data_IF_807491912456
#
_entry.id   IF_807491912456
#
_cell.length_a   1.000
_cell.length_b   1.000
_cell.length_c   1.000
_cell.angle_alpha   90.00
_cell.angle_beta   90.00
_cell.angle_gamma   90.00
#
_symmetry.space_group_name_H-M   'P 1'
#
loop_
_entity.id
_entity.type
_entity.pdbx_description
1 polymer ?
#
# COMPACT_ATOMS: atom_id res chain seq x y z
N UNK A 1 6.20 0.38 79.49
CA UNK A 1 4.69 0.05 79.36
C UNK A 1 4.80 -0.47 77.59
N UNK A 2 5.29 -1.82 77.78
CA UNK A 2 4.72 -3.32 77.30
C UNK A 2 4.67 -3.13 75.49
N UNK A 3 4.88 -4.44 74.65
CA UNK A 3 4.84 -5.63 75.72
C UNK A 3 4.85 -6.69 74.62
N UNK A 4 5.37 -7.53 74.57
CA UNK A 4 5.15 -8.99 74.03
C UNK A 4 5.22 -9.02 72.56
N UNK A 5 6.73 -10.17 71.89
CA UNK A 5 6.60 -11.07 71.76
C UNK A 5 5.35 -12.03 71.32
N UNK A 6 5.30 -12.37 69.97
CA UNK A 6 4.96 -13.67 69.20
C UNK A 6 5.56 -13.70 67.99
N UNK A 7 6.93 -14.79 68.28
CA UNK A 7 7.22 -15.87 67.10
C UNK A 7 6.29 -16.85 67.62
N UNK A 8 5.44 -17.39 66.60
CA UNK A 8 5.44 -18.62 66.28
C UNK A 8 4.97 -19.14 64.64
N UNK A 9 5.40 -19.96 64.11
CA UNK A 9 4.08 -20.68 63.31
C UNK A 9 3.61 -20.66 61.91
N UNK A 10 3.74 -20.22 60.51
CA UNK A 10 4.01 -22.04 59.66
C UNK A 10 2.49 -21.81 58.96
N UNK A 11 2.43 -21.85 57.96
CA UNK A 11 1.59 -22.38 56.92
C UNK A 11 2.11 -21.74 55.41
N UNK A 12 3.58 -22.88 54.70
CA UNK A 12 2.97 -22.93 53.68
C UNK A 12 1.76 -22.57 52.59
N UNK A 13 2.32 -22.07 52.09
CA UNK A 13 1.77 -22.24 50.24
C UNK A 13 2.61 -21.25 49.45
N UNK A 14 3.79 -21.65 48.92
CA UNK A 14 3.63 -22.25 47.10
C UNK A 14 2.35 -21.31 46.78
N UNK A 15 2.76 -20.07 46.24
CA UNK A 15 2.79 -19.74 44.88
C UNK A 15 3.64 -18.55 43.83
N UNK A 16 4.64 -19.56 43.53
CA UNK A 16 5.65 -18.51 42.23
C UNK A 16 4.61 -18.49 41.59
N UNK A 17 3.51 -17.15 41.05
CA UNK A 17 3.30 -17.55 39.77
C UNK A 17 4.27 -16.23 39.14
N UNK A 18 4.75 -16.94 37.39
CA UNK A 18 4.99 -16.09 36.61
C UNK A 18 4.21 -15.54 36.02
N UNK A 19 4.31 -14.13 35.97
CA UNK A 19 3.59 -13.62 34.86
C UNK A 19 4.05 -13.49 33.79
N UNK A 20 3.40 -14.42 33.10
CA UNK A 20 4.09 -14.45 31.62
C UNK A 20 3.35 -13.41 31.01
N UNK A 21 5.02 -12.73 30.41
CA UNK A 21 4.33 -11.24 29.35
C UNK A 21 4.11 -12.36 27.79
N UNK A 22 2.83 -12.38 27.59
CA UNK A 22 2.07 -12.49 26.22
C UNK A 22 2.59 -11.37 25.78
N UNK A 23 3.84 -11.15 25.09
CA UNK A 23 3.77 -10.34 23.84
C UNK A 23 2.94 -11.03 22.87
N UNK A 24 1.64 -10.76 22.47
CA UNK A 24 0.94 -10.93 21.38
C UNK A 24 1.92 -10.19 20.46
N UNK A 25 2.42 -10.74 19.56
CA UNK A 25 2.38 -10.30 18.37
C UNK A 25 1.43 -9.93 17.70
N UNK A 26 0.69 -8.46 17.79
CA UNK A 26 -0.38 -7.94 16.81
C UNK A 26 0.91 -7.54 15.64
N UNK A 27 0.44 -9.02 14.80
CA UNK A 27 1.08 -9.05 13.34
C UNK A 27 -0.32 -8.15 12.91
N UNK A 28 0.21 -6.86 12.66
CA UNK A 28 -1.16 -6.35 11.59
C UNK A 28 -1.62 -6.97 10.70
N UNK A 29 -2.91 -7.70 11.06
CA UNK A 29 -3.94 -7.95 10.26
C UNK A 29 -3.83 -7.23 9.49
N UNK A 30 -3.19 -6.70 8.39
CA UNK A 30 -3.25 -5.66 7.04
C UNK A 30 -4.97 -6.13 6.67
N UNK A 31 -5.51 -5.54 6.80
CA UNK A 31 -7.17 -6.30 6.40
C UNK A 31 -6.77 -7.49 5.18
N UNK A 32 -6.64 -8.32 4.81
CA UNK A 32 -6.43 -8.89 3.62
C UNK A 32 -6.98 -8.68 2.71
N UNK A 33 -7.18 -7.21 2.32
CA UNK A 33 -8.28 -7.37 1.06
C UNK A 33 -7.86 -8.40 -0.09
N UNK A 34 -9.86 -8.70 -0.65
CA UNK A 34 -9.73 -9.60 -1.62
C UNK A 34 -8.92 -9.32 -3.11
N UNK A 35 -7.90 -10.10 -3.20
CA UNK A 35 -7.36 -9.72 -4.41
C UNK A 35 -7.84 -9.54 -5.72
N UNK A 36 -9.24 -10.31 -5.80
CA UNK A 36 -9.78 -10.39 -6.70
C UNK A 36 -10.39 -8.57 -7.06
N UNK A 37 -10.69 -7.49 -5.89
CA UNK A 37 -11.38 -6.57 -6.36
C UNK A 37 -9.99 -5.27 -6.58
N UNK A 38 -8.56 -5.99 -6.81
CA UNK A 38 -7.60 -5.48 -6.90
C UNK A 38 -7.88 -4.44 -8.19
N UNK A 39 -7.95 -5.51 -9.54
CA UNK A 39 -8.19 -4.76 -10.83
C UNK A 39 -9.34 -3.51 -10.77
N UNK A 40 -10.25 -3.66 -10.04
CA UNK A 40 -11.42 -2.55 -9.97
C UNK A 40 -10.92 -1.07 -9.02
N UNK A 41 -10.29 -1.73 -7.80
CA UNK A 41 -9.54 -0.54 -7.21
C UNK A 41 -8.02 -0.22 -7.57
N UNK A 42 -7.65 -0.47 -8.74
CA UNK A 42 -6.47 -0.29 -9.77
C UNK A 42 -7.02 1.18 -10.08
N UNK A 43 -8.40 0.88 -11.36
CA UNK A 43 -8.94 1.43 -11.92
C UNK A 43 -9.74 2.69 -11.29
N UNK A 44 -9.79 2.38 -10.62
CA UNK A 44 -10.61 3.68 -9.79
C UNK A 44 -9.07 4.62 -9.31
N UNK A 45 -8.21 4.29 -8.78
CA UNK A 45 -7.33 4.90 -8.48
C UNK A 45 -6.77 6.11 -9.91
N UNK A 46 -6.76 5.46 -10.74
CA UNK A 46 -6.27 5.59 -12.22
C UNK A 46 -7.05 6.60 -12.93
N UNK A 47 -8.45 5.77 -12.73
CA UNK A 47 -9.28 7.35 -13.35
C UNK A 47 -9.59 8.63 -12.54
N UNK A 48 -8.86 8.91 -10.95
CA UNK A 48 -8.83 9.72 -10.55
C UNK A 48 -7.29 10.58 -10.91
N UNK A 49 -6.24 10.11 -11.04
CA UNK A 49 -4.97 10.06 -11.30
C UNK A 49 -4.66 10.87 -12.26
N UNK A 50 -5.29 10.17 -13.61
CA UNK A 50 -5.05 10.35 -15.23
C UNK A 50 -5.53 11.68 -15.84
N UNK A 51 -6.64 12.22 -15.38
CA UNK A 51 -7.19 13.47 -15.87
C UNK A 51 -6.72 14.50 -14.97
N UNK A 52 -5.97 14.03 -13.25
CA UNK A 52 -5.06 15.29 -12.89
C UNK A 52 -4.51 15.63 -13.06
N UNK A 53 -3.50 14.41 -13.52
CA UNK A 53 -2.16 14.54 -14.12
C UNK A 53 -2.23 14.96 -15.66
N UNK A 54 -3.01 15.05 -16.62
CA UNK A 54 -3.59 15.59 -17.66
C UNK A 54 -3.07 17.04 -17.61
N UNK A 55 -3.70 17.57 -16.57
CA UNK A 55 -4.31 18.60 -16.07
C UNK A 55 -2.60 19.21 -15.60
N UNK A 56 -2.32 18.99 -14.96
CA UNK A 56 -1.07 19.11 -14.16
C UNK A 56 -0.05 19.24 -15.14
N UNK A 57 0.53 18.66 -15.75
CA UNK A 57 1.04 18.41 -17.23
C UNK A 57 0.75 19.98 -17.85
N UNK A 58 -0.33 20.12 -18.20
CA UNK A 58 -0.82 21.38 -18.65
C UNK A 58 -0.87 22.65 -18.21
N UNK A 59 -1.07 22.70 -17.37
CA UNK A 59 -0.74 23.99 -16.20
C UNK A 59 1.08 23.98 -15.91
N UNK A 60 1.79 22.82 -15.70
CA UNK A 60 2.93 22.97 -15.49
C UNK A 60 2.77 22.97 -13.46
N UNK A 61 2.10 22.28 -13.31
CA UNK A 61 1.81 22.28 -11.86
C UNK A 61 3.21 20.78 -11.24
N UNK A 62 3.92 21.33 -10.65
CA UNK A 62 4.89 20.51 -10.32
C UNK A 62 4.55 19.52 -8.76
N UNK A 63 3.48 20.57 -8.15
CA UNK A 63 3.40 20.08 -6.50
C UNK A 63 2.40 19.24 -6.90
N UNK A 64 1.64 18.97 -7.85
CA UNK A 64 0.45 17.59 -8.10
C UNK A 64 1.93 16.06 -8.06
N UNK A 65 3.09 16.06 -8.62
CA UNK A 65 3.47 15.01 -8.93
C UNK A 65 4.02 14.51 -7.60
N UNK A 66 4.54 15.73 -6.78
CA UNK A 66 5.14 15.03 -5.23
C UNK A 66 3.80 14.70 -4.54
N UNK A 67 2.60 15.38 -4.44
CA UNK A 67 1.46 14.61 -4.19
C UNK A 67 1.19 13.53 -4.36
N UNK A 68 1.20 13.05 -5.77
CA UNK A 68 1.10 12.20 -6.32
C UNK A 68 1.29 10.46 -5.82
N UNK A 69 2.91 10.81 -6.38
CA UNK A 69 3.74 9.78 -5.54
C UNK A 69 3.44 9.56 -4.18
N UNK A 70 2.73 10.25 -3.50
CA UNK A 70 2.54 10.16 -1.79
C UNK A 70 1.37 8.99 -2.24
N UNK A 71 0.01 9.52 -2.79
CA UNK A 71 -0.88 8.86 -3.24
C UNK A 71 -0.80 7.29 -3.50
N UNK A 72 0.20 7.64 -4.98
CA UNK A 72 0.33 6.11 -5.20
C UNK A 72 1.49 5.45 -4.26
N UNK A 73 1.92 5.73 -3.47
CA UNK A 73 2.56 4.90 -2.43
C UNK A 73 1.79 3.91 -1.41
N UNK A 74 0.91 5.46 -1.09
CA UNK A 74 -0.07 4.70 -0.12
C UNK A 74 -1.00 3.64 -0.67
N UNK A 75 -1.52 3.77 -2.01
CA UNK A 75 -2.44 3.13 -2.60
C UNK A 75 -1.74 1.66 -2.35
N UNK A 76 -0.62 1.62 -3.32
CA UNK A 76 0.71 1.07 -3.48
C UNK A 76 1.12 -0.24 -2.25
N UNK A 77 1.17 0.05 -0.44
CA UNK A 77 1.52 0.00 0.45
C UNK A 77 0.10 -1.00 0.86
N UNK A 78 -1.21 -0.19 0.82
CA UNK A 78 -2.13 -0.85 0.91
C UNK A 78 -2.80 -2.20 0.85
N UNK A 79 -2.19 -2.17 -0.77
CA UNK A 79 -2.46 -3.90 -1.27
C UNK A 79 -1.02 -4.34 -1.18
N UNK A 80 -0.20 -3.94 -0.48
CA UNK A 80 1.02 -5.00 0.06
C UNK A 80 2.36 -5.14 -1.59
N UNK A 81 1.63 -4.54 -2.92
CA UNK A 81 2.94 -5.24 -3.63
C UNK A 81 3.76 -4.28 -4.19
N UNK A 82 3.97 -3.29 -3.24
CA UNK A 82 5.39 -2.49 -3.47
C UNK A 82 6.40 -2.97 -2.16
N UNK A 83 5.87 -2.92 -0.79
CA UNK A 83 6.28 -3.04 0.25
C UNK A 83 6.79 -5.07 0.53
N UNK A 84 5.35 -5.50 0.74
CA UNK A 84 5.48 -6.74 0.65
C UNK A 84 5.32 -7.97 -0.22
N UNK A 85 5.65 -7.26 -1.66
CA UNK A 85 5.83 -8.22 -2.39
C UNK A 85 4.45 -9.05 -2.34
N UNK A 86 2.93 -8.80 -2.33
CA UNK A 86 1.61 -9.62 -2.32
C UNK A 86 1.68 -10.83 -3.68
N UNK A 87 1.87 -11.79 -2.95
CA UNK A 87 1.56 -12.79 -4.11
C UNK A 87 0.64 -12.80 -4.33
N UNK A 88 -0.72 -12.79 -4.11
CA UNK A 88 -1.99 -12.60 -4.64
C UNK A 88 -2.10 -11.63 -6.07
N UNK A 89 -1.36 -10.79 -6.02
CA UNK A 89 -1.36 -9.71 -7.06
C UNK A 89 -0.53 -10.29 -7.60
N UNK A 90 0.07 -11.14 -8.10
CA UNK A 90 1.19 -11.25 -9.19
C UNK A 90 0.51 -11.72 -10.40
N UNK A 91 -0.94 -12.31 -10.31
CA UNK A 91 -2.00 -12.91 -11.31
C UNK A 91 -2.70 -11.31 -12.03
N UNK A 92 -2.28 -10.00 -11.45
CA UNK A 92 -2.49 -9.15 -11.82
C UNK A 92 -1.37 -7.97 -12.22
N UNK A 93 -0.31 -8.31 -12.50
CA UNK A 93 1.25 -7.94 -12.70
C UNK A 93 0.69 -6.34 -13.59
N UNK A 94 -0.07 -6.52 -14.64
CA UNK A 94 -0.45 -5.22 -15.40
C UNK A 94 -1.25 -3.97 -14.79
N UNK A 95 -1.74 -4.31 -13.77
CA UNK A 95 -2.51 -3.27 -12.92
C UNK A 95 -1.73 -2.53 -11.74
N UNK A 96 -0.57 -3.71 -10.85
CA UNK A 96 0.60 -3.22 -10.40
C UNK A 96 1.12 -2.38 -10.84
N UNK A 97 1.31 -2.78 -12.57
CA UNK A 97 2.73 -1.61 -13.57
C UNK A 97 1.96 -0.46 -13.71
N UNK A 98 0.60 -0.67 -13.89
CA UNK A 98 -0.20 0.71 -15.00
C UNK A 98 -0.24 1.40 -13.48
N UNK A 99 0.15 1.26 -12.30
CA UNK A 99 -0.53 1.99 -10.82
C UNK A 99 0.57 2.32 -10.95
N UNK A 100 2.09 1.61 -11.10
CA UNK A 100 3.53 2.15 -10.70
C UNK A 100 4.09 3.40 -11.74
N UNK A 101 3.22 2.99 -13.46
CA UNK A 101 3.97 3.29 -14.51
C UNK A 101 3.62 4.86 -14.71
N UNK A 102 1.99 5.17 -14.51
CA UNK A 102 1.52 6.19 -14.36
C UNK A 102 2.21 7.76 -14.52
N UNK A 103 2.47 7.73 -13.04
CA UNK A 103 3.73 8.74 -12.48
C UNK A 103 5.06 9.35 -13.16
N UNK A 104 5.35 8.15 -13.51
CA UNK A 104 6.92 7.56 -15.03
C UNK A 104 6.27 8.39 -15.69
N UNK A 105 5.21 8.62 -16.66
CA UNK A 105 4.89 9.00 -18.05
C UNK A 105 4.15 9.89 -17.47
N UNK A 106 3.60 10.92 -16.24
CA UNK A 106 3.09 11.70 -16.30
C UNK A 106 4.46 12.61 -16.18
N UNK A 107 5.75 12.46 -15.29
CA UNK A 107 6.94 13.47 -15.19
C UNK A 107 7.67 13.04 -16.32
N UNK A 108 7.46 11.71 -17.13
CA UNK A 108 8.00 12.28 -18.57
C UNK A 108 7.79 13.66 -19.64
N UNK A 109 6.11 12.92 -19.38
CA UNK A 109 5.51 14.20 -20.29
C UNK A 109 5.25 16.11 -19.65
N UNK A 110 5.67 15.92 -18.52
CA UNK A 110 5.73 17.27 -17.65
C UNK A 110 7.13 17.99 -17.87
N UNK A 111 8.31 17.15 -18.44
CA UNK A 111 9.23 17.50 -18.46
C UNK A 111 9.82 17.78 -20.05
N UNK A 112 9.40 17.03 -20.83
CA UNK A 112 9.62 16.89 -22.18
C UNK A 112 7.80 16.65 -23.07
N UNK A 113 7.60 17.25 -24.03
CA UNK A 113 6.68 17.02 -24.87
C UNK A 113 6.27 16.01 -24.82
N UNK A 114 4.90 15.46 -25.18
CA UNK A 114 3.89 14.05 -25.20
C UNK A 114 4.96 13.20 -26.20
N UNK A 115 5.24 13.74 -27.51
CA UNK A 115 5.87 13.04 -28.73
C UNK A 115 7.16 12.55 -28.33
N UNK A 116 7.90 13.93 -27.71
CA UNK A 116 9.23 13.12 -27.13
C UNK A 116 9.56 11.88 -25.75
N UNK A 117 8.15 11.91 -25.16
CA UNK A 117 8.26 10.75 -23.96
C UNK A 117 8.32 9.81 -24.49
N UNK A 118 9.18 8.82 -24.32
CA UNK A 118 10.03 7.41 -25.04
C UNK A 118 8.87 6.54 -25.68
N UNK A 119 9.02 6.63 -26.77
CA UNK A 119 7.46 5.34 -27.22
C UNK A 119 6.94 4.45 -26.54
N UNK A 120 8.19 3.44 -26.56
CA UNK A 120 8.09 2.21 -25.77
C UNK A 120 7.27 2.18 -24.56
N UNK A 121 8.20 3.34 -23.32
CA UNK A 121 7.03 3.42 -22.05
C UNK A 121 5.81 4.26 -22.29
N UNK A 122 5.31 4.95 -23.19
CA UNK A 122 3.96 5.28 -23.29
C UNK A 122 3.28 4.04 -23.68
N UNK A 123 3.62 2.97 -24.76
CA UNK A 123 3.02 2.29 -25.29
C UNK A 123 2.67 1.19 -24.35
N UNK A 124 4.01 0.83 -23.39
CA UNK A 124 3.39 -0.27 -22.05
C UNK A 124 2.36 0.51 -21.25
N UNK A 125 2.93 1.56 -20.78
CA UNK A 125 1.68 1.77 -19.93
C UNK A 125 0.32 1.89 -20.48
N UNK A 126 0.33 2.07 -21.99
CA UNK A 126 -1.08 2.12 -22.25
C UNK A 126 -1.70 0.74 -22.15
N UNK A 127 -0.77 0.06 -22.81
CA UNK A 127 -1.31 -1.51 -23.12
C UNK A 127 -1.70 -2.22 -21.53
N UNK A 128 -0.72 -1.81 -20.63
CA UNK A 128 -0.82 -2.47 -19.21
C UNK A 128 -2.32 -1.84 -18.65
N UNK A 129 -2.49 -0.46 -18.82
CA UNK A 129 -4.18 -0.03 -18.44
C UNK A 129 -5.04 -0.45 -18.96
N UNK A 130 -4.92 -0.90 -20.88
CA UNK A 130 -6.00 -1.41 -21.42
C UNK A 130 -6.29 -2.61 -20.82
N UNK A 131 -5.21 -3.17 -20.08
CA UNK A 131 -5.65 -5.01 -19.77
C UNK A 131 -6.18 -4.82 -18.21
N UNK A 132 -6.04 -4.02 -17.53
CA UNK A 132 -6.22 -3.56 -16.27
C UNK A 132 -7.48 -3.28 -16.36
N UNK A 133 -7.87 -2.71 -17.28
CA UNK A 133 -9.59 -2.25 -17.43
C UNK A 133 -10.23 -3.37 -17.72
N UNK A 134 -10.07 -4.39 -18.82
CA UNK A 134 -10.49 -5.21 -19.05
C UNK A 134 -10.48 -6.39 -17.71
N UNK A 135 -9.67 -6.73 -16.98
CA UNK A 135 -9.53 -7.17 -15.73
C UNK A 135 -10.51 -6.79 -14.56
N UNK A 136 -10.94 -5.63 -14.62
CA UNK A 136 -12.01 -4.32 -13.77
C UNK A 136 -13.20 -5.16 -14.21
N UNK A 137 -13.33 -4.53 -15.49
CA UNK A 137 -14.44 -5.09 -16.38
C UNK A 137 -14.96 -6.29 -15.61
N UNK A 138 -14.46 -7.43 -15.31
CA UNK A 138 -14.71 -8.84 -15.45
C UNK A 138 -14.50 -9.26 -13.94
N UNK A 139 -14.42 -8.55 -12.95
CA UNK A 139 -14.43 -8.62 -11.18
C UNK A 139 -15.56 -8.21 -11.11
#
# INVERSE_FOLDING_TARGET
MGSIRHRLLAAFARTLAPFLLTVGAAGAAAQQQDADRFPAAAMNFLGTELPAMDAAVANKDRDYFEEAMGRMLDFSDSWGFKTRANPALARYSMCTEAVTEFLVVGLCRFKLSAETCQPTLNTNFNNNLQRCRELAARN
#
